data_IF_194997912300
#
_entry.id   IF_194997912300
#
_cell.length_a   1.000
_cell.length_b   1.000
_cell.length_c   1.000
_cell.angle_alpha   90.00
_cell.angle_beta   90.00
_cell.angle_gamma   90.00
#
_symmetry.space_group_name_H-M   'P 1'
#
loop_
_entity.id
_entity.type
_entity.pdbx_description
1 polymer ?
#
# COMPACT_ATOMS: atom_id res chain seq x y z
N UNK A 1 -0.76 23.45 16.38
CA UNK A 1 -0.87 23.36 17.60
C UNK A 1 0.42 23.51 18.27
N UNK A 2 1.19 23.98 19.02
CA UNK A 2 2.31 24.38 19.92
C UNK A 2 3.32 22.36 19.12
N UNK A 3 4.13 22.37 18.31
CA UNK A 3 4.93 21.35 18.22
C UNK A 3 5.22 20.35 19.39
N UNK A 4 5.74 20.93 20.62
CA UNK A 4 6.45 20.26 21.65
C UNK A 4 4.69 19.75 22.95
N UNK A 5 3.92 20.20 22.55
CA UNK A 5 2.32 19.51 22.57
C UNK A 5 2.19 18.23 22.37
N UNK A 6 2.34 18.13 20.87
CA UNK A 6 1.89 17.26 19.86
C UNK A 6 2.95 16.04 20.38
N UNK A 7 4.48 16.55 20.49
CA UNK A 7 5.00 15.22 20.98
C UNK A 7 4.77 14.22 21.79
N UNK A 8 4.36 15.42 23.18
CA UNK A 8 4.47 14.55 24.40
C UNK A 8 3.08 14.04 24.33
N UNK A 9 1.97 14.41 23.27
CA UNK A 9 0.55 13.56 23.22
C UNK A 9 0.83 12.42 22.32
N UNK A 10 1.53 12.15 21.42
CA UNK A 10 1.95 11.35 20.38
C UNK A 10 2.80 9.96 21.54
N UNK A 11 3.64 10.72 22.35
CA UNK A 11 4.59 10.09 22.75
C UNK A 11 3.24 9.00 24.14
N UNK A 12 2.35 9.52 24.63
CA UNK A 12 1.82 9.25 25.68
C UNK A 12 0.69 7.82 25.39
N UNK A 13 0.32 8.79 24.14
CA UNK A 13 -0.62 7.63 23.28
C UNK A 13 0.08 6.72 22.37
N UNK A 14 1.43 6.86 22.27
CA UNK A 14 2.07 5.62 21.94
C UNK A 14 2.24 4.62 22.87
N UNK A 15 2.99 4.87 24.11
CA UNK A 15 2.73 4.22 25.08
C UNK A 15 1.62 3.08 25.65
N UNK A 16 0.69 3.98 25.78
CA UNK A 16 -0.76 3.51 25.85
C UNK A 16 -1.57 2.40 24.77
N UNK A 17 -0.38 2.68 23.04
CA UNK A 17 -1.17 2.35 22.22
C UNK A 17 -3.02 2.44 21.68
N UNK A 18 -2.63 4.06 22.27
CA UNK A 18 -3.89 5.15 21.98
C UNK A 18 -3.71 5.30 20.34
N UNK A 19 -4.96 5.48 19.54
CA UNK A 19 -5.40 5.62 18.34
C UNK A 19 -5.82 7.09 18.59
N UNK A 20 -5.39 8.04 17.91
CA UNK A 20 -6.11 10.02 18.36
C UNK A 20 -6.49 10.04 16.66
N UNK A 21 -7.95 9.82 16.35
CA UNK A 21 -8.53 10.06 14.85
C UNK A 21 -8.72 11.90 15.48
N UNK A 22 -8.53 12.42 14.11
CA UNK A 22 -8.79 13.93 14.05
C UNK A 22 -9.66 14.28 12.99
N UNK A 23 -10.59 15.20 13.39
CA UNK A 23 -11.55 15.95 12.51
C UNK A 23 -10.78 17.44 12.23
N UNK A 24 -10.77 17.72 11.07
CA UNK A 24 -10.14 19.14 10.16
C UNK A 24 -11.40 19.43 9.90
N UNK A 25 -12.10 20.78 10.72
CA UNK A 25 -13.38 21.40 10.17
C UNK A 25 -12.68 22.54 9.53
N UNK A 26 -13.86 22.75 8.31
CA UNK A 26 -13.79 24.03 7.86
C UNK A 26 -12.60 24.63 6.87
N UNK A 27 -12.42 25.81 6.36
CA UNK A 27 -11.06 26.21 5.62
C UNK A 27 -10.09 26.71 6.78
N UNK A 28 -10.49 27.28 8.05
CA UNK A 28 -9.46 27.73 9.15
C UNK A 28 -8.43 27.05 9.78
N UNK A 29 -8.79 25.21 9.37
CA UNK A 29 -7.78 24.56 10.37
C UNK A 29 -6.39 24.55 9.85
N UNK A 30 -5.71 24.11 11.08
CA UNK A 30 -4.16 23.54 10.71
C UNK A 30 -4.38 22.23 10.45
N UNK A 31 -4.08 21.86 9.04
CA UNK A 31 -4.37 20.68 9.03
C UNK A 31 -2.66 19.75 9.57
N UNK A 32 -1.77 20.19 9.38
CA UNK A 32 -0.69 19.77 9.33
C UNK A 32 -0.08 19.14 10.87
N UNK A 33 -0.60 19.82 11.99
CA UNK A 33 -0.87 19.48 13.32
C UNK A 33 -1.16 18.17 13.34
N UNK A 34 -2.89 18.05 12.90
CA UNK A 34 -3.61 17.23 12.70
C UNK A 34 -3.22 16.27 12.30
N UNK A 35 -2.85 15.72 10.83
CA UNK A 35 -1.98 15.08 10.43
C UNK A 35 -1.01 14.30 10.99
N UNK A 36 -0.07 15.43 11.43
CA UNK A 36 0.89 14.66 12.07
C UNK A 36 0.18 13.79 13.23
N UNK A 37 -0.40 14.52 14.27
CA UNK A 37 -0.95 13.57 15.39
C UNK A 37 -1.39 12.27 15.14
N UNK A 38 -2.40 12.17 13.85
CA UNK A 38 -3.44 11.16 13.47
C UNK A 38 -2.61 10.16 12.91
N UNK A 39 -1.30 10.30 12.02
CA UNK A 39 -0.38 9.72 11.39
C UNK A 39 0.58 9.00 12.65
N UNK A 40 1.24 9.77 13.52
CA UNK A 40 1.98 9.45 14.50
C UNK A 40 1.12 8.49 15.79
N UNK A 41 -0.33 8.28 15.74
CA UNK A 41 -0.77 7.82 16.69
C UNK A 41 -1.24 6.63 15.60
N UNK A 42 -1.14 5.93 14.49
CA UNK A 42 -1.45 4.90 13.80
C UNK A 42 -3.15 5.40 13.37
N UNK A 43 -3.81 6.41 13.70
CA UNK A 43 -4.93 6.96 13.43
C UNK A 43 -5.47 7.51 11.72
N UNK A 44 -6.56 8.26 11.29
CA UNK A 44 -7.09 8.87 10.45
C UNK A 44 -7.01 10.20 10.43
N UNK A 45 -6.29 10.84 10.08
CA UNK A 45 -7.11 12.35 9.61
C UNK A 45 -8.56 12.46 8.46
N UNK A 46 -8.94 13.41 9.05
CA UNK A 46 -10.58 13.44 8.15
C UNK A 46 -10.87 15.15 8.10
N UNK A 47 -10.67 15.73 6.94
CA UNK A 47 -11.06 16.94 6.80
C UNK A 47 -12.47 16.37 6.27
N UNK A 48 -13.16 17.59 7.08
CA UNK A 48 -14.67 18.42 6.78
C UNK A 48 -14.63 19.24 6.48
N UNK A 49 -15.02 20.16 5.03
CA UNK A 49 -15.41 21.19 4.61
C UNK A 49 -16.35 21.59 4.97
N UNK A 50 -17.34 21.22 5.29
CA UNK A 50 -18.78 21.68 5.55
C UNK A 50 -19.52 21.47 6.42
N UNK A 51 -19.66 22.02 7.92
CA UNK A 51 -20.48 21.28 8.85
C UNK A 51 -21.84 20.66 8.73
N UNK A 52 -22.51 20.55 7.91
CA UNK A 52 -23.62 19.55 7.14
C UNK A 52 -22.91 18.44 6.92
N UNK A 53 -21.37 18.06 6.62
CA UNK A 53 -20.88 16.91 6.75
C UNK A 53 -20.03 16.11 7.96
N UNK A 54 -20.29 16.85 8.58
CA UNK A 54 -19.34 16.75 9.92
C UNK A 54 -20.17 15.54 10.78
N UNK A 55 -22.11 15.39 11.04
CA UNK A 55 -22.27 13.69 11.72
C UNK A 55 -22.17 13.13 10.96
N UNK A 56 -21.97 12.81 9.34
CA UNK A 56 -21.39 11.50 8.71
C UNK A 56 -19.74 11.39 8.93
N UNK A 57 -19.19 12.26 8.97
CA UNK A 57 -17.75 12.10 9.05
C UNK A 57 -17.72 11.66 10.81
N UNK A 58 -18.65 12.44 11.10
CA UNK A 58 -18.27 11.33 13.32
C UNK A 58 -18.64 10.19 13.16
N UNK A 59 -19.99 9.72 12.79
CA UNK A 59 -19.96 8.22 12.12
C UNK A 59 -19.48 7.48 11.52
N UNK A 60 -18.67 7.90 10.57
CA UNK A 60 -17.71 6.85 10.23
C UNK A 60 -16.93 6.83 11.01
N UNK A 61 -16.20 7.66 11.63
CA UNK A 61 -15.15 7.36 12.97
C UNK A 61 -15.49 6.73 13.93
N UNK A 62 -16.55 6.59 14.61
CA UNK A 62 -17.48 6.12 15.56
C UNK A 62 -17.30 4.46 14.87
N UNK A 63 -18.04 4.37 13.57
CA UNK A 63 -17.95 2.93 12.83
C UNK A 63 -16.18 2.32 12.67
N UNK A 64 -15.38 3.00 12.64
CA UNK A 64 -14.02 2.39 12.60
C UNK A 64 -13.56 1.58 13.61
N UNK A 65 -13.62 3.12 14.74
CA UNK A 65 -13.33 2.38 15.64
C UNK A 65 -14.32 1.16 16.91
N UNK A 66 -15.33 1.22 16.49
CA UNK A 66 -16.42 0.02 16.97
C UNK A 66 -16.12 -1.10 16.15
N UNK A 67 -15.37 -0.93 15.00
CA UNK A 67 -15.42 -2.37 14.31
C UNK A 67 -13.83 -3.26 14.79
N UNK A 68 -12.88 -2.37 15.14
CA UNK A 68 -11.71 -2.89 15.84
C UNK A 68 -11.18 -4.05 16.48
N UNK A 69 -11.02 -5.28 15.32
CA UNK A 69 -10.51 -6.17 15.87
C UNK A 69 -8.99 -6.95 16.83
N UNK A 70 -8.53 -6.39 16.07
CA UNK A 70 -6.90 -6.79 16.05
C UNK A 70 -6.46 -5.15 16.66
N UNK A 71 -5.81 -5.14 17.52
CA UNK A 71 -5.52 -3.88 18.04
C UNK A 71 -3.72 -4.26 17.80
N UNK A 72 -2.80 -3.15 17.03
CA UNK A 72 -1.20 -3.11 17.20
C UNK A 72 -1.02 -4.47 15.80
N UNK A 73 -1.15 -4.68 15.04
CA UNK A 73 -0.77 -5.58 13.91
C UNK A 73 0.18 -5.44 13.45
N UNK A 74 1.19 -6.60 13.48
CA UNK A 74 2.12 -6.62 12.91
C UNK A 74 2.74 -7.74 12.58
N UNK A 75 3.53 -7.67 10.90
CA UNK A 75 4.05 -8.94 10.40
C UNK A 75 5.26 -8.95 10.65
N UNK A 76 5.91 -10.13 10.74
CA UNK A 76 7.36 -10.41 10.86
C UNK A 76 7.67 -11.21 9.96
N UNK A 77 8.65 -10.40 8.92
CA UNK A 77 8.92 -11.15 7.86
C UNK A 77 10.28 -11.95 8.26
N UNK A 78 10.47 -13.46 8.27
CA UNK A 78 11.96 -14.08 8.15
C UNK A 78 12.04 -15.00 7.33
N UNK A 79 13.79 -14.56 6.42
CA UNK A 79 13.87 -15.47 5.78
C UNK A 79 14.50 -17.18 6.26
N UNK A 80 13.70 -17.51 5.41
CA UNK A 80 13.91 -19.17 6.11
C UNK A 80 15.54 -19.87 5.21
N UNK A 81 16.21 -20.55 6.17
CA UNK A 81 17.39 -20.83 5.86
C UNK A 81 17.57 -22.39 4.95
N UNK A 82 18.01 -22.41 4.04
CA UNK A 82 19.04 -21.42 2.95
C UNK A 82 18.48 -20.91 2.17
N UNK A 83 17.85 -19.35 2.11
CA UNK A 83 17.11 -18.86 1.41
C UNK A 83 18.42 -17.86 0.91
N UNK A 84 18.77 -18.03 -0.92
CA UNK A 84 19.19 -16.34 -1.42
C UNK A 84 18.36 -15.41 -1.79
N UNK A 85 17.58 -14.86 -0.82
CA UNK A 85 16.89 -13.79 -1.03
C UNK A 85 16.94 -12.81 -0.11
N UNK A 86 17.62 -11.21 -0.25
CA UNK A 86 17.33 -10.45 0.66
C UNK A 86 16.53 -9.31 0.14
N UNK A 87 15.75 -8.88 1.53
CA UNK A 87 15.29 -7.84 1.96
C UNK A 87 15.18 -6.74 1.28
N UNK A 88 14.99 -5.62 0.41
CA UNK A 88 15.45 -4.26 0.21
C UNK A 88 14.67 -3.58 0.58
N UNK A 89 13.07 -3.52 0.06
CA UNK A 89 12.28 -2.40 0.87
C UNK A 89 10.91 -2.96 1.39
N UNK A 90 10.15 -2.51 2.15
CA UNK A 90 8.82 -2.66 2.37
C UNK A 90 8.01 -1.87 2.44
N UNK A 91 7.05 -1.55 1.63
CA UNK A 91 5.98 -0.26 1.89
C UNK A 91 4.76 -0.76 1.63
N UNK A 92 3.79 0.42 1.89
CA UNK A 92 2.50 0.33 2.73
C UNK A 92 2.51 0.32 3.91
N UNK A 93 3.23 -0.19 4.89
CA UNK A 93 3.46 0.01 6.37
C UNK A 93 3.38 1.18 7.31
N UNK A 94 2.64 0.77 8.22
CA UNK A 94 2.81 2.23 8.73
C UNK A 94 4.18 2.32 9.49
N UNK A 95 4.99 1.37 9.85
CA UNK A 95 6.21 1.65 10.29
C UNK A 95 7.02 0.13 10.19
N UNK A 96 8.46 -0.18 9.44
CA UNK A 96 9.03 -0.90 8.61
C UNK A 96 10.44 -0.88 10.17
N UNK A 97 10.85 -1.88 10.86
CA UNK A 97 11.54 -1.99 11.65
C UNK A 97 12.56 -3.31 11.50
N UNK A 98 14.20 -3.17 10.94
CA UNK A 98 15.08 -3.89 10.18
C UNK A 98 15.55 -4.43 11.83
N UNK A 99 15.78 -5.92 11.46
CA UNK A 99 16.70 -6.00 12.55
C UNK A 99 18.16 -6.53 12.46
N UNK A 100 18.82 -6.62 13.29
CA UNK A 100 20.39 -6.32 12.91
C UNK A 100 21.07 -6.87 12.22
N UNK A 101 20.18 -8.61 11.86
CA UNK A 101 20.68 -9.85 10.96
C UNK A 101 20.42 -9.85 9.74
N UNK A 102 19.58 -8.49 9.46
CA UNK A 102 19.00 -7.96 7.93
C UNK A 102 18.18 -9.26 7.21
N UNK A 103 18.26 -10.58 7.92
CA UNK A 103 17.10 -11.47 7.96
C UNK A 103 15.76 -11.50 8.30
N UNK A 104 15.34 -10.57 8.90
CA UNK A 104 14.08 -10.36 9.81
C UNK A 104 13.44 -8.59 9.47
N UNK A 105 12.63 -8.49 9.17
CA UNK A 105 11.94 -7.51 9.26
C UNK A 105 10.62 -7.02 9.98
N UNK A 106 10.33 -6.49 10.81
CA UNK A 106 9.49 -6.16 11.72
C UNK A 106 8.16 -4.93 10.94
N UNK A 107 6.97 -5.33 10.71
CA UNK A 107 6.52 -3.68 9.66
C UNK A 107 5.09 -4.35 10.37
N UNK A 108 4.75 -2.89 11.01
CA UNK A 108 3.68 -2.04 11.82
C UNK A 108 2.24 -1.96 10.94
N UNK A 109 1.64 -2.46 11.32
CA UNK A 109 -0.10 -2.09 10.36
C UNK A 109 -0.78 -0.95 10.87
N UNK A 110 -0.63 -1.29 12.59
CA UNK A 110 -1.57 -0.71 13.12
C UNK A 110 -2.83 -1.15 13.50
N UNK A 111 -4.06 -0.58 13.64
CA UNK A 111 -5.42 -1.22 13.89
C UNK A 111 -6.11 -1.91 12.78
N UNK A 112 -6.36 -3.38 13.21
CA UNK A 112 -7.39 -4.03 11.98
C UNK A 112 -8.40 -3.98 12.89
N UNK A 113 -9.52 -3.79 11.79
CA UNK A 113 -11.66 -3.86 12.05
C UNK A 113 -11.77 -4.95 11.13
N UNK A 114 -12.99 -5.60 11.80
CA UNK A 114 -13.66 -6.18 11.02
C UNK A 114 -13.76 -6.26 9.76
N UNK A 115 -13.47 -7.00 8.81
CA UNK A 115 -13.52 -6.53 7.21
C UNK A 115 -12.25 -5.71 6.58
N UNK A 116 -11.57 -5.39 7.57
CA UNK A 116 -10.21 -4.69 7.17
C UNK A 116 -9.29 -5.43 6.30
N UNK A 117 -9.05 -4.72 5.40
CA UNK A 117 -7.44 -5.57 4.61
C UNK A 117 -6.48 -5.00 4.39
N UNK A 118 -5.23 -4.89 4.62
CA UNK A 118 -4.05 -4.41 4.52
C UNK A 118 -2.99 -4.74 3.27
N UNK A 119 -2.95 -4.27 2.26
CA UNK A 119 -1.80 -4.97 1.50
C UNK A 119 -0.19 -3.81 2.02
N UNK A 120 0.71 -4.85 1.73
CA UNK A 120 1.84 -4.13 1.88
C UNK A 120 3.02 -4.70 0.32
N UNK A 121 3.80 -3.97 0.31
CA UNK A 121 4.65 -4.46 -0.90
C UNK A 121 5.62 -4.89 -0.57
N UNK A 122 6.37 -6.34 -0.36
CA UNK A 122 7.90 -6.42 -0.22
C UNK A 122 8.77 -6.69 -1.08
N UNK A 123 9.92 -6.21 -1.55
CA UNK A 123 10.43 -6.23 -2.51
C UNK A 123 11.56 -6.59 -1.99
N UNK A 124 12.63 -7.77 -2.94
CA UNK A 124 13.05 -8.89 -2.27
C UNK A 124 14.36 -9.10 -3.55
N UNK A 125 15.62 -9.10 -3.47
CA UNK A 125 16.75 -9.24 -4.28
C UNK A 125 16.83 -11.34 -4.11
N UNK A 126 16.87 -11.56 -5.48
CA UNK A 126 17.24 -13.45 -5.11
C UNK A 126 18.70 -13.39 -6.34
N UNK A 127 19.69 -13.93 -5.45
CA UNK A 127 21.22 -13.88 -6.43
C UNK A 127 20.86 -15.00 -6.78
N UNK A 128 21.17 -15.10 -8.54
CA UNK A 128 20.68 -15.85 -9.49
C UNK A 128 21.75 -17.61 -9.43
N UNK A 129 22.94 -16.83 -8.84
CA UNK A 129 24.12 -17.93 -8.80
C UNK A 129 23.58 -19.43 -7.59
N UNK A 130 22.87 -19.76 -7.06
CA UNK A 130 22.89 -20.92 -6.64
C UNK A 130 22.91 -22.09 -7.82
N UNK A 131 24.46 -22.72 -8.00
CA UNK A 131 24.00 -24.11 -8.53
C UNK A 131 22.67 -25.14 -8.45
N UNK A 132 21.74 -24.95 -9.52
CA UNK A 132 20.50 -26.27 -9.08
C UNK A 132 20.35 -27.44 -8.36
N UNK A 133 21.69 -27.70 -7.75
CA UNK A 133 21.90 -28.94 -7.03
C UNK A 133 21.43 -28.36 -4.97
N UNK A 134 21.14 -27.69 -4.81
CA UNK A 134 21.23 -27.05 -3.55
C UNK A 134 19.67 -26.49 -3.41
N UNK A 135 18.84 -26.54 -4.35
CA UNK A 135 17.58 -26.21 -4.12
C UNK A 135 16.78 -27.23 -3.34
N UNK A 136 17.38 -29.14 -2.62
CA UNK A 136 16.87 -29.53 -1.72
C UNK A 136 17.64 -29.62 -0.48
N UNK A 137 16.87 -28.75 0.65
CA UNK A 137 16.95 -29.23 2.01
C UNK A 137 16.03 -28.16 2.42
N UNK A 138 14.93 -28.26 2.32
CA UNK A 138 13.96 -27.72 3.31
C UNK A 138 12.66 -28.30 4.07
N UNK A 139 12.65 -29.64 4.44
CA UNK A 139 12.26 -30.18 4.97
C UNK A 139 10.34 -31.14 4.31
N UNK A 140 10.86 -32.05 4.19
CA UNK A 140 9.81 -33.26 4.53
C UNK A 140 10.30 -33.62 6.12
N UNK A 141 9.51 -32.49 7.17
CA UNK A 141 8.53 -33.18 8.53
C UNK A 141 8.38 -31.99 8.81
N UNK A 142 7.17 -32.14 9.75
CA UNK A 142 6.89 -30.76 10.61
C UNK A 142 6.83 -29.33 9.75
N UNK A 143 5.61 -28.37 9.68
CA UNK A 143 4.23 -28.71 10.56
C UNK A 143 2.73 -29.34 9.48
N UNK A 144 2.72 -29.90 10.14
CA UNK A 144 1.12 -30.86 9.62
C UNK A 144 0.79 -30.58 11.20
N UNK A 145 -1.05 -30.14 11.14
CA UNK A 145 -2.07 -29.90 11.81
C UNK A 145 -2.20 -31.80 11.72
N UNK A 146 -2.62 -32.28 12.66
CA UNK A 146 -2.14 -34.00 12.74
C UNK A 146 -4.19 -33.50 12.69
N UNK A 147 -4.68 -34.07 11.58
CA UNK A 147 -5.85 -35.11 11.45
C UNK A 147 -5.62 -35.91 10.27
N UNK A 148 -5.47 -36.97 10.52
CA UNK A 148 -6.07 -38.31 10.23
C UNK A 148 -6.52 -38.28 8.80
N UNK A 149 -6.16 -38.36 7.49
CA UNK A 149 -7.41 -39.49 7.06
C UNK A 149 -6.59 -40.82 6.10
N UNK A 150 -6.12 -41.84 6.42
CA UNK A 150 -5.61 -42.83 5.63
C UNK A 150 -6.26 -43.39 4.71
N UNK A 151 -5.44 -43.41 3.39
CA UNK A 151 -5.88 -44.81 2.50
C UNK A 151 -4.73 -44.82 1.49
N UNK A 152 -4.30 -46.31 1.29
CA UNK A 152 -3.81 -46.57 0.05
C UNK A 152 -2.51 -46.52 -0.17
N UNK A 153 -0.86 -47.08 0.00
CA UNK A 153 -0.23 -47.27 -1.33
C UNK A 153 -1.04 -48.47 -2.42
N UNK A 154 -0.47 -47.92 -3.27
CA UNK A 154 -0.78 -48.56 -4.79
C UNK A 154 0.28 -48.39 -5.76
N UNK A 155 1.49 -49.55 -5.25
CA UNK A 155 2.53 -48.96 -6.89
C UNK A 155 2.01 -48.56 -7.60
N UNK A 156 2.66 -47.29 -8.19
CA UNK A 156 2.65 -47.19 -10.07
C UNK A 156 4.00 -46.95 -10.22
N UNK A 157 4.65 -47.20 -10.85
CA UNK A 157 5.96 -47.20 -11.78
C UNK A 157 5.89 -46.42 -12.70
N UNK A 158 7.52 -45.10 -12.68
CA UNK A 158 7.79 -44.39 -14.07
C UNK A 158 6.73 -43.58 -13.95
N UNK A 159 6.76 -42.44 -13.46
CA UNK A 159 6.37 -41.13 -14.32
C UNK A 159 7.25 -40.11 -13.82
N UNK A 160 8.67 -40.20 -13.36
CA UNK A 160 9.59 -38.82 -12.73
C UNK A 160 8.89 -37.69 -14.17
N UNK A 161 7.90 -37.37 -13.72
CA UNK A 161 7.75 -35.80 -14.68
C UNK A 161 8.16 -34.53 -13.90
N UNK A 162 8.74 -34.05 -14.49
CA UNK A 162 9.32 -32.78 -14.44
C UNK A 162 9.19 -31.91 -13.12
N UNK A 163 9.82 -32.42 -11.97
CA UNK A 163 9.68 -31.44 -10.81
C UNK A 163 10.28 -30.17 -10.72
N UNK A 164 9.47 -29.00 -11.22
CA UNK A 164 9.81 -27.62 -10.80
C UNK A 164 10.49 -27.53 -9.35
N UNK A 165 11.45 -26.95 -9.42
CA UNK A 165 12.26 -27.19 -8.33
C UNK A 165 11.37 -25.84 -7.58
N UNK A 166 11.49 -25.90 -6.03
CA UNK A 166 10.49 -25.11 -5.31
C UNK A 166 11.32 -24.70 -4.33
N UNK A 167 11.92 -23.22 -4.41
CA UNK A 167 12.27 -22.61 -3.73
C UNK A 167 11.45 -21.74 -1.97
N UNK A 168 12.24 -22.54 -1.20
CA UNK A 168 11.17 -21.41 0.34
C UNK A 168 12.08 -20.01 0.29
N UNK A 169 11.63 -18.89 0.53
CA UNK A 169 11.78 -17.57 0.06
C UNK A 169 11.86 -17.08 1.60
N UNK A 170 10.69 -17.29 2.44
CA UNK A 170 10.53 -16.04 3.90
C UNK A 170 9.09 -16.48 4.54
N UNK A 171 9.45 -16.76 5.79
CA UNK A 171 7.76 -16.97 6.47
C UNK A 171 7.28 -15.36 6.83
N UNK A 172 6.38 -15.64 7.21
CA UNK A 172 5.12 -14.28 7.47
C UNK A 172 4.87 -14.82 8.93
N UNK A 173 5.08 -14.45 9.84
CA UNK A 173 4.03 -14.57 11.13
C UNK A 173 3.22 -13.17 11.89
N UNK A 174 1.76 -13.86 11.78
CA UNK A 174 1.38 -12.42 12.15
C UNK A 174 1.37 -11.90 13.38
N UNK A 175 1.37 -11.27 14.37
CA UNK A 175 0.85 -11.18 15.71
C UNK A 175 0.46 -9.95 15.86
N UNK A 176 -0.20 -10.06 17.46
CA UNK A 176 -1.75 -8.73 17.64
C UNK A 176 -1.57 -8.20 19.43
N UNK A 177 -1.73 -7.31 19.76
CA UNK A 177 -1.95 -7.11 20.84
C UNK A 177 -3.63 -7.53 21.42
N UNK A 178 -3.28 -8.16 22.55
CA UNK A 178 -4.82 -8.90 23.03
C UNK A 178 -5.61 -7.23 23.36
N UNK A 179 -6.60 -7.26 23.60
CA UNK A 179 -7.30 -6.08 23.34
C UNK A 179 -8.26 -5.92 24.96
N UNK A 180 -7.81 -6.98 25.88
CA UNK A 180 -7.93 -7.04 27.61
C UNK A 180 -7.21 -6.87 27.91
N UNK A 181 -5.73 -7.26 27.29
CA UNK A 181 -4.26 -7.35 28.00
C UNK A 181 -3.47 -6.83 27.05
N UNK A 182 -3.10 -5.89 26.54
CA UNK A 182 -2.01 -4.88 26.13
C UNK A 182 -0.85 -5.78 25.63
N UNK A 183 -0.52 -6.39 26.94
CA UNK A 183 1.05 -7.08 27.33
C UNK A 183 1.51 -7.99 27.04
N UNK A 184 -0.07 -8.75 26.61
CA UNK A 184 -0.16 -10.33 25.90
C UNK A 184 -0.11 -10.11 24.39
N UNK A 185 0.65 -10.38 23.46
CA UNK A 185 0.37 -10.25 22.09
C UNK A 185 -0.14 -12.09 21.68
N UNK A 186 -0.69 -12.08 21.51
CA UNK A 186 -2.00 -12.97 20.30
C UNK A 186 -0.76 -12.96 19.01
N UNK A 187 -0.73 -14.48 18.56
CA UNK A 187 0.11 -14.56 17.17
C UNK A 187 -1.07 -15.29 16.47
N UNK A 188 -0.88 -15.25 14.59
CA UNK A 188 -1.40 -16.29 13.77
C UNK A 188 -0.41 -17.74 14.31
N UNK A 189 -1.26 -19.00 14.07
CA UNK A 189 -0.92 -20.00 14.68
C UNK A 189 -0.18 -20.96 13.68
N UNK A 190 -0.15 -20.28 12.31
CA UNK A 190 0.70 -20.84 11.30
C UNK A 190 0.97 -20.44 10.47
N UNK A 191 2.47 -19.93 10.45
CA UNK A 191 2.81 -19.03 9.72
C UNK A 191 2.91 -19.21 7.72
N UNK A 192 2.99 -18.21 7.32
CA UNK A 192 2.44 -18.05 6.17
C UNK A 192 3.89 -17.97 5.33
N UNK A 193 4.18 -19.19 4.62
CA UNK A 193 5.81 -19.71 4.21
C UNK A 193 5.34 -19.51 2.23
N UNK A 194 6.23 -18.50 1.93
CA UNK A 194 6.20 -17.69 0.71
C UNK A 194 7.70 -18.89 0.07
N UNK A 195 7.04 -18.97 -1.44
CA UNK A 195 7.84 -20.08 -1.74
C UNK A 195 7.54 -19.86 -3.56
N UNK A 196 8.62 -19.72 -4.27
CA UNK A 196 9.24 -19.62 -5.68
C UNK A 196 9.27 -21.35 -6.29
N UNK A 197 8.37 -21.52 -7.61
CA UNK A 197 8.71 -22.48 -8.35
C UNK A 197 8.76 -22.37 -9.73
N UNK A 198 9.91 -22.65 -10.36
CA UNK A 198 10.85 -22.81 -11.48
C UNK A 198 9.93 -23.63 -12.48
N UNK A 199 9.20 -22.77 -13.66
CA UNK A 199 8.88 -23.59 -14.59
C UNK A 199 10.00 -23.64 -15.62
N UNK A 200 10.18 -24.95 -16.40
CA UNK A 200 11.22 -24.82 -17.40
C UNK A 200 10.23 -24.80 -18.90
N UNK A 201 9.71 -23.94 -19.25
CA UNK A 201 9.20 -24.14 -20.49
C UNK A 201 9.96 -23.39 -21.18
N UNK A 202 10.65 -24.35 -22.26
CA UNK A 202 11.21 -23.47 -23.39
C UNK A 202 10.87 -23.39 -24.67
N UNK A 203 9.54 -23.46 -24.64
CA UNK A 203 8.69 -23.11 -25.91
C UNK A 203 7.54 -22.04 -25.34
N UNK A 204 7.30 -21.78 -24.57
CA UNK A 204 6.06 -20.39 -24.19
C UNK A 204 6.74 -19.10 -24.83
N UNK A 205 6.80 -18.45 -25.36
CA UNK A 205 7.12 -16.71 -25.60
C UNK A 205 7.10 -16.31 -24.36
N UNK A 206 7.95 -15.55 -23.62
CA UNK A 206 8.55 -15.19 -22.17
C UNK A 206 7.01 -15.02 -21.95
N UNK A 207 6.70 -15.37 -20.74
CA UNK A 207 5.14 -15.03 -20.41
C UNK A 207 5.21 -13.96 -19.89
N UNK A 208 4.15 -13.77 -20.78
CA UNK A 208 3.74 -12.01 -20.45
C UNK A 208 2.74 -11.70 -19.50
N UNK A 209 4.62 -10.96 -18.62
CA UNK A 209 4.01 -10.99 -17.14
C UNK A 209 2.96 -10.92 -16.64
N UNK A 210 2.84 -11.90 -15.95
CA UNK A 210 1.13 -11.90 -15.78
C UNK A 210 1.27 -11.43 -14.15
N UNK A 211 0.89 -10.05 -13.81
CA UNK A 211 0.98 -9.49 -12.98
C UNK A 211 -0.60 -9.84 -12.23
N UNK A 212 -0.26 -9.77 -10.26
CA UNK A 212 -1.55 -10.07 -10.40
C UNK A 212 -1.67 -8.38 -10.01
N UNK A 213 -3.29 -8.15 -10.29
CA UNK A 213 -3.55 -6.91 -10.10
C UNK A 213 -3.76 -6.64 -8.75
N UNK A 214 -3.56 -7.46 -7.65
CA UNK A 214 -3.39 -6.55 -6.20
C UNK A 214 -2.00 -5.83 -6.08
N UNK A 215 -0.86 -6.30 -6.58
CA UNK A 215 0.69 -5.36 -6.96
C UNK A 215 0.42 -4.53 -7.41
N UNK A 216 -0.48 -4.64 -8.42
CA UNK A 216 -0.31 -3.52 -9.63
C UNK A 216 -1.41 -2.34 -8.96
N UNK A 217 -2.68 -2.56 -8.39
CA UNK A 217 -3.30 -1.77 -7.41
C UNK A 217 -2.41 -1.09 -6.63
N UNK A 218 -1.83 -1.45 -5.64
CA UNK A 218 -1.19 -1.24 -4.19
C UNK A 218 -0.06 -0.40 -4.78
N UNK A 219 0.74 -0.91 -6.32
CA UNK A 219 2.08 -0.30 -6.49
C UNK A 219 1.50 1.37 -6.80
N UNK A 220 0.52 1.12 -7.80
CA UNK A 220 -0.60 2.76 -8.22
C UNK A 220 -0.75 3.86 -7.01
N UNK A 221 -1.32 2.96 -5.64
CA UNK A 221 -1.52 3.67 -4.73
C UNK A 221 -0.69 4.25 -4.10
N UNK A 222 0.60 3.10 -3.72
CA UNK A 222 1.57 3.77 -3.17
C UNK A 222 2.24 5.02 -4.05
N UNK A 223 2.67 5.03 -5.27
CA UNK A 223 2.98 5.27 -6.15
C UNK A 223 2.51 7.40 -5.94
N UNK A 224 1.11 7.06 -6.24
CA UNK A 224 -0.21 8.33 -6.39
C UNK A 224 0.24 9.01 -4.75
N UNK A 225 0.57 8.50 -3.72
CA UNK A 225 0.67 9.01 -2.40
C UNK A 225 2.28 9.68 -2.08
N UNK A 226 2.92 9.02 -3.10
CA UNK A 226 4.34 9.51 -2.93
C UNK A 226 4.52 10.93 -4.16
N UNK A 227 3.78 10.82 -5.25
CA UNK A 227 3.34 11.95 -6.06
C UNK A 227 3.10 13.41 -5.40
N UNK A 228 1.82 12.61 -4.46
CA UNK A 228 1.06 13.79 -3.76
C UNK A 228 1.73 14.27 -2.81
N UNK A 229 2.73 13.56 -2.09
CA UNK A 229 2.94 14.28 -1.16
C UNK A 229 4.70 15.17 -1.87
N UNK A 230 4.99 14.61 -2.82
CA UNK A 230 6.04 15.60 -3.34
C UNK A 230 5.41 16.74 -3.61
N UNK A 231 4.39 16.82 -4.44
CA UNK A 231 3.85 17.60 -5.10
C UNK A 231 3.53 19.15 -4.20
N UNK A 232 2.33 18.70 -2.70
CA UNK A 232 2.66 19.19 -1.56
C UNK A 232 4.01 20.15 -1.19
N UNK A 233 5.29 19.41 -1.28
CA UNK A 233 6.63 19.52 -1.02
C UNK A 233 6.64 20.50 -1.95
N UNK A 234 6.95 20.65 -3.41
CA UNK A 234 7.53 21.39 -4.52
C UNK A 234 6.33 22.58 -4.40
N UNK A 235 5.04 22.57 -3.97
CA UNK A 235 3.94 23.45 -4.05
C UNK A 235 4.77 24.22 -2.61
N UNK A 236 4.66 24.10 -1.85
CA UNK A 236 5.32 24.92 -0.52
C UNK A 236 6.79 25.70 -0.48
N UNK A 237 7.69 25.01 -2.30
CA UNK A 237 8.75 25.47 -2.18
C UNK A 237 8.56 26.97 -3.06
N UNK A 238 7.39 27.14 -3.70
CA UNK A 238 6.91 28.49 -5.13
C UNK A 238 7.53 27.46 -6.43
N UNK A 239 7.66 26.05 -6.62
CA UNK A 239 7.72 25.51 -7.57
C UNK A 239 6.51 24.80 -8.37
N UNK A 240 5.63 25.53 -8.90
CA UNK A 240 4.05 25.20 -9.21
C UNK A 240 4.53 24.26 -10.44
N UNK A 241 5.33 24.24 -11.44
CA UNK A 241 5.57 23.83 -12.51
C UNK A 241 5.85 22.29 -12.49
N UNK A 242 6.30 22.30 -11.53
CA UNK A 242 7.23 21.01 -11.35
C UNK A 242 6.24 20.21 -10.34
N UNK A 243 5.33 20.69 -9.31
CA UNK A 243 4.28 19.80 -8.76
C UNK A 243 2.95 19.46 -9.78
N UNK A 244 2.66 20.63 -10.85
CA UNK A 244 1.30 20.13 -11.74
C UNK A 244 1.74 18.84 -12.37
N UNK A 245 3.38 18.42 -13.01
CA UNK A 245 3.96 17.95 -13.50
C UNK A 245 4.01 16.52 -12.70
N UNK A 246 3.76 16.35 -11.38
CA UNK A 246 3.80 15.64 -10.52
C UNK A 246 2.18 14.86 -10.19
N UNK A 247 1.21 16.08 -10.18
CA UNK A 247 -0.08 16.25 -10.07
C UNK A 247 -0.74 14.94 -11.42
N UNK A 248 -0.72 15.12 -12.19
CA UNK A 248 -0.31 14.87 -13.73
C UNK A 248 -0.29 13.69 -14.05
N UNK A 249 0.95 12.97 -13.25
CA UNK A 249 1.37 11.39 -13.39
C UNK A 249 0.78 10.66 -12.35
N UNK A 250 0.09 10.98 -11.25
CA UNK A 250 -0.26 10.71 -10.29
C UNK A 250 -2.37 10.41 -10.24
N UNK A 251 -2.50 11.63 -11.23
CA UNK A 251 -3.65 11.34 -12.22
C UNK A 251 -3.63 9.86 -13.11
N UNK A 252 -2.87 10.13 -13.89
CA UNK A 252 -2.30 9.07 -15.17
C UNK A 252 -2.48 7.48 -14.04
N UNK A 253 -1.75 7.27 -13.23
CA UNK A 253 -1.43 6.40 -12.46
C UNK A 253 -2.64 5.80 -11.68
N UNK A 254 -3.52 6.49 -11.40
CA UNK A 254 -4.76 5.90 -10.87
C UNK A 254 -6.03 5.62 -12.18
N UNK A 255 -5.38 6.61 -12.95
CA UNK A 255 -6.70 5.69 -13.97
C UNK A 255 -6.12 5.25 -14.92
N UNK A 256 -5.32 4.50 -14.70
CA UNK A 256 -4.87 3.23 -15.06
C UNK A 256 -5.87 1.78 -14.51
N UNK A 257 -5.84 2.17 -13.40
CA UNK A 257 -6.59 1.18 -12.76
C UNK A 257 -8.12 1.00 -12.87
N UNK A 258 -8.86 2.04 -13.67
CA UNK A 258 -10.30 2.08 -14.08
C UNK A 258 -10.35 1.34 -15.44
N UNK A 259 -9.12 0.80 -16.04
CA UNK A 259 -9.18 0.19 -17.93
C UNK A 259 -9.79 1.04 -18.45
N UNK A 260 -9.69 0.16 -19.63
CA UNK A 260 -9.50 1.01 -20.95
C UNK A 260 -11.59 1.45 -21.25
N UNK A 261 -12.00 0.92 -20.85
CA UNK A 261 -13.77 0.98 -21.17
C UNK A 261 -14.33 2.41 -20.23
N UNK A 262 -13.05 3.03 -19.38
CA UNK A 262 -13.59 3.91 -18.73
C UNK A 262 -13.32 4.92 -19.89
N UNK A 263 -14.28 5.51 -20.77
CA UNK A 263 -14.00 7.02 -21.31
C UNK A 263 -14.61 7.39 -20.75
N UNK A 264 -14.24 8.17 -19.58
CA UNK A 264 -14.32 9.86 -19.01
C UNK A 264 -13.82 10.90 -19.96
N UNK A 265 -14.83 11.35 -20.69
CA UNK A 265 -14.06 12.28 -22.38
C UNK A 265 -13.65 13.73 -21.09
N UNK A 266 -12.07 13.46 -20.61
CA UNK A 266 -11.84 14.84 -20.00
C UNK A 266 -10.76 14.96 -21.10
N UNK A 267 -10.55 15.77 -22.06
CA UNK A 267 -9.62 16.16 -23.38
C UNK A 267 -8.25 16.89 -22.46
N UNK A 268 -7.44 16.54 -22.51
CA UNK A 268 -6.61 17.36 -23.05
C UNK A 268 -6.07 17.66 -24.10
N UNK A 269 -5.99 18.29 -25.28
CA UNK A 269 -5.24 18.29 -26.24
C UNK A 269 -3.99 19.24 -25.73
N UNK A 270 -3.09 18.34 -24.96
CA UNK A 270 -1.78 18.96 -25.44
C UNK A 270 -0.96 17.99 -26.13
N UNK A 271 -0.51 18.74 -27.54
CA UNK A 271 0.26 17.94 -28.66
C UNK A 271 1.43 18.29 -27.93
N UNK A 272 2.52 16.76 -28.11
CA UNK A 272 3.50 16.18 -27.67
C UNK A 272 4.91 17.25 -28.57
N UNK A 273 4.80 18.24 -28.38
CA UNK A 273 5.85 18.84 -29.19
C UNK A 273 7.27 19.25 -28.78
N UNK A 274 8.01 17.94 -28.81
CA UNK A 274 9.51 18.81 -28.49
C UNK A 274 10.27 18.74 -27.05
N UNK A 275 10.22 17.52 -26.21
CA UNK A 275 11.58 17.74 -25.02
C UNK A 275 12.26 18.90 -24.96
N UNK A 276 12.53 19.70 -24.66
CA UNK A 276 13.99 20.54 -24.34
C UNK A 276 14.64 19.63 -23.19
N UNK A 277 15.48 19.17 -23.59
CA UNK A 277 16.56 18.19 -22.45
C UNK A 277 17.42 19.49 -21.21
N UNK A 278 16.59 19.25 -19.89
CA UNK A 278 17.00 20.42 -19.42
C UNK A 278 18.10 19.48 -18.50
N UNK A 279 19.39 19.78 -18.22
CA UNK A 279 20.55 19.26 -17.12
C UNK A 279 19.72 19.92 -15.82
N UNK A 280 19.23 19.12 -15.09
CA UNK A 280 18.81 19.66 -13.75
C UNK A 280 20.28 18.66 -12.89
N UNK A 281 20.96 19.24 -11.76
CA UNK A 281 22.29 18.62 -10.74
C UNK A 281 21.50 17.69 -9.91
N UNK A 282 22.23 16.57 -9.57
CA UNK A 282 22.00 15.21 -8.63
C UNK A 282 21.04 15.97 -7.84
N UNK A 283 19.77 15.49 -7.21
CA UNK A 283 19.42 14.07 -6.62
C UNK A 283 17.94 13.81 -6.36
N UNK A 284 17.61 12.54 -6.56
CA UNK A 284 16.65 11.86 -7.01
C UNK A 284 15.67 12.00 -8.57
N UNK A 285 15.96 12.04 -9.29
CA UNK A 285 15.22 10.96 -10.30
C UNK A 285 14.36 10.29 -10.03
N UNK A 286 12.67 10.62 -9.90
CA UNK A 286 11.75 9.55 -9.43
C UNK A 286 11.91 8.82 -10.66
N UNK A 287 12.38 7.89 -11.20
CA UNK A 287 12.20 7.01 -12.18
C UNK A 287 11.30 6.10 -11.20
N UNK A 288 9.94 6.48 -11.96
CA UNK A 288 8.94 5.38 -11.65
C UNK A 288 9.81 3.93 -12.67
N UNK A 289 9.54 2.96 -12.04
CA UNK A 289 10.43 1.68 -12.31
C UNK A 289 9.80 1.81 -14.07
N UNK A 290 10.70 1.81 -15.00
CA UNK A 290 10.32 1.91 -16.45
C UNK A 290 9.26 0.29 -17.03
N UNK A 291 8.76 0.30 -16.22
CA UNK A 291 7.70 -0.87 -16.20
C UNK A 291 6.33 -0.77 -16.73
N UNK A 292 5.94 0.72 -16.57
CA UNK A 292 4.44 0.76 -17.45
C UNK A 292 4.74 2.53 -18.20
N UNK A 293 5.98 2.75 -17.99
CA UNK A 293 6.46 3.80 -19.52
C UNK A 293 6.37 3.24 -20.47
N UNK A 294 6.69 2.27 -20.54
CA UNK A 294 7.31 1.10 -21.86
C UNK A 294 6.17 0.30 -22.23
N UNK A 295 4.57 0.69 -21.49
CA UNK A 295 3.85 -0.42 -21.90
C UNK A 295 2.62 0.33 -22.69
N UNK A 296 3.08 0.25 -23.85
CA UNK A 296 1.66 0.19 -25.22
C UNK A 296 0.99 -1.08 -25.38
N UNK A 297 1.06 -1.67 -24.30
CA UNK A 297 -0.06 -3.00 -24.40
C UNK A 297 -0.35 -3.33 -23.34
N UNK A 298 -1.99 -3.38 -23.50
CA UNK A 298 -2.98 -3.73 -22.22
C UNK A 298 -2.05 -4.88 -21.03
N UNK A 299 -1.94 -4.44 -19.86
CA UNK A 299 -2.13 -5.23 -18.92
C UNK A 299 -3.13 -6.64 -19.03
N UNK A 300 -2.57 -7.78 -18.89
CA UNK A 300 -3.15 -8.85 -18.77
C UNK A 300 -2.97 -9.41 -17.33
N UNK A 301 -3.67 -9.27 -16.58
CA UNK A 301 -3.86 -9.45 -15.22
C UNK A 301 -4.76 -11.31 -14.97
N UNK A 302 -3.97 -12.01 -13.75
CA UNK A 302 -4.84 -13.09 -13.76
C UNK A 302 -4.92 -13.07 -12.36
N UNK A 303 -7.21 -12.63 -12.98
CA UNK A 303 -7.76 -12.47 -11.90
C UNK A 303 -8.64 -13.34 -11.80
N UNK A 304 -8.71 -13.95 -10.55
CA UNK A 304 -10.43 -14.74 -10.18
C UNK A 304 -11.36 -14.18 -10.19
N UNK A 305 -12.76 -14.90 -10.42
CA UNK A 305 -13.77 -13.82 -9.74
C UNK A 305 -13.57 -13.30 -8.55
N UNK A 306 -13.35 -13.91 -7.48
CA UNK A 306 -12.87 -13.26 -6.06
C UNK A 306 -11.93 -12.15 -5.82
N UNK A 307 -11.24 -11.94 -7.22
CA UNK A 307 -10.44 -10.51 -6.92
C UNK A 307 -10.98 -9.64 -7.73
N UNK A 308 -11.85 -9.73 -8.16
CA UNK A 308 -12.64 -8.39 -9.01
C UNK A 308 -13.45 -7.41 -7.50
N UNK A 309 -13.75 -8.65 -6.52
CA UNK A 309 -14.92 -7.90 -5.55
C UNK A 309 -13.47 -7.06 -4.52
N UNK A 310 -12.20 -7.10 -4.58
CA UNK A 310 -11.13 -6.43 -3.61
C UNK A 310 -10.57 -5.16 -3.97
N UNK A 311 -11.68 -4.57 -5.40
CA UNK A 311 -11.02 -3.27 -5.98
C UNK A 311 -11.32 -2.19 -4.69
N UNK A 312 -10.22 -1.70 -4.68
CA UNK A 312 -10.98 0.16 -4.43
C UNK A 312 -11.66 0.44 -5.23
N UNK A 313 -13.22 0.79 -4.75
CA UNK A 313 -14.70 1.01 -5.23
C UNK A 313 -14.48 1.77 -6.18
N UNK A 314 -14.67 1.70 -7.41
CA UNK A 314 -14.48 2.49 -8.63
C UNK A 314 -14.88 3.97 -8.14
N UNK A 315 -15.75 3.98 -7.62
CA UNK A 315 -16.43 5.20 -6.60
C UNK A 315 -15.38 6.25 -6.31
N UNK A 316 -14.35 5.11 -5.07
CA UNK A 316 -13.18 6.29 -4.39
C UNK A 316 -12.21 6.41 -5.30
N UNK A 317 -11.98 5.30 -6.37
CA UNK A 317 -10.92 5.94 -7.31
C UNK A 317 -11.46 7.14 -7.99
N UNK A 318 -12.74 7.22 -8.75
CA UNK A 318 -13.18 8.56 -9.26
C UNK A 318 -13.00 10.15 -7.93
N UNK A 319 -13.25 9.40 -6.82
CA UNK A 319 -13.04 10.50 -6.46
C UNK A 319 -11.83 11.18 -6.15
N UNK A 320 -10.88 10.22 -6.01
CA UNK A 320 -9.69 10.67 -5.83
C UNK A 320 -8.98 11.33 -6.92
N UNK A 321 -9.55 10.97 -8.30
CA UNK A 321 -9.16 11.57 -9.09
C UNK A 321 -9.69 13.08 -9.57
N UNK A 322 -11.26 13.30 -8.88
CA UNK A 322 -11.76 14.31 -9.02
C UNK A 322 -10.95 15.53 -7.94
N UNK A 323 -10.08 14.72 -6.91
CA UNK A 323 -9.65 15.58 -5.76
C UNK A 323 -7.95 15.72 -6.32
N UNK A 324 -7.69 14.96 -6.94
CA UNK A 324 -6.28 15.39 -7.57
C UNK A 324 -6.61 16.18 -8.77
N UNK A 325 -7.39 16.44 -9.92
CA UNK A 325 -7.91 17.53 -10.87
C UNK A 325 -7.93 18.66 -10.12
N UNK A 326 -8.60 18.87 -8.74
CA UNK A 326 -8.97 19.78 -8.03
C UNK A 326 -7.59 20.62 -7.48
N UNK A 327 -6.56 19.58 -7.01
CA UNK A 327 -5.12 19.74 -6.84
C UNK A 327 -4.70 20.61 -7.87
N UNK A 328 -4.37 20.05 -9.07
CA UNK A 328 -4.36 20.62 -10.52
C UNK A 328 -4.17 21.74 -10.99
N UNK A 329 -5.66 21.93 -10.97
CA UNK A 329 -6.09 23.00 -11.28
C UNK A 329 -5.49 24.33 -9.94
N UNK A 330 -5.74 24.25 -8.57
CA UNK A 330 -5.45 25.08 -7.69
C UNK A 330 -4.31 25.37 -7.19
N UNK A 331 -3.21 24.01 -7.77
CA UNK A 331 -1.84 24.57 -7.22
C UNK A 331 -1.10 26.02 -7.27
N UNK A 332 -1.66 26.35 -8.73
CA UNK A 332 -0.90 27.82 -8.78
C UNK A 332 -1.60 29.24 -8.18
N UNK A 333 -2.40 28.84 -7.26
CA UNK A 333 -3.17 29.40 -6.95
C UNK A 333 -2.63 29.74 -4.85
N UNK A 334 -1.81 29.91 -4.79
CA UNK A 334 -1.65 29.38 -3.35
C UNK A 334 -2.66 29.74 -2.03
N UNK A 335 -3.51 30.62 -2.13
CA UNK A 335 -4.07 31.59 -1.43
C UNK A 335 -5.79 30.70 -1.42
N UNK A 336 -5.88 29.70 -2.02
CA UNK A 336 -6.98 28.99 -2.69
C UNK A 336 -6.63 27.72 -2.21
N UNK A 337 -5.49 27.02 -3.06
CA UNK A 337 -4.81 25.85 -2.52
C UNK A 337 -5.14 25.28 -1.50
N UNK A 338 -4.12 26.19 -0.40
CA UNK A 338 -3.95 25.88 1.14
C UNK A 338 -5.13 26.00 1.82
N UNK A 339 -6.32 26.79 1.57
CA UNK A 339 -7.55 26.81 2.44
C UNK A 339 -8.17 25.25 2.26
N UNK A 340 -8.53 24.61 1.00
CA UNK A 340 -9.26 23.60 0.31
C UNK A 340 -8.23 22.47 0.07
N UNK A 341 -8.00 22.57 -1.42
CA UNK A 341 -7.48 21.19 -1.81
C UNK A 341 -6.14 20.87 -1.47
N UNK A 342 -5.34 21.22 -0.46
CA UNK A 342 -3.87 20.54 0.06
C UNK A 342 -4.65 20.49 1.48
N UNK A 343 -6.04 20.23 1.90
CA UNK A 343 -6.47 19.30 3.00
C UNK A 343 -6.95 18.05 2.33
N UNK A 344 -7.56 18.35 1.31
CA UNK A 344 -7.86 17.25 0.91
C UNK A 344 -6.88 15.84 -0.26
N UNK A 345 -5.77 16.88 -0.72
CA UNK A 345 -4.93 15.89 -1.00
C UNK A 345 -3.82 15.38 0.40
N UNK A 346 -3.79 15.97 1.54
CA UNK A 346 -3.27 15.06 2.61
C UNK A 346 -4.00 14.38 3.64
N UNK A 347 -5.36 14.42 2.98
CA UNK A 347 -6.24 12.71 3.26
C UNK A 347 -5.78 12.38 2.70
N UNK A 348 -5.89 12.09 1.00
CA UNK A 348 -5.55 11.30 0.19
C UNK A 348 -4.60 10.64 0.18
N UNK A 349 -3.85 11.46 0.69
CA UNK A 349 -2.14 10.53 0.88
C UNK A 349 -2.61 9.42 1.97
N UNK A 350 -3.09 10.15 3.04
CA UNK A 350 -3.32 8.71 4.04
C UNK A 350 -4.42 7.95 3.87
N UNK A 351 -5.00 7.70 2.97
CA UNK A 351 -5.77 7.10 2.64
C UNK A 351 -4.99 6.07 2.04
N UNK A 352 -4.29 6.77 0.81
CA UNK A 352 -3.55 5.80 0.10
C UNK A 352 -2.46 5.22 0.44
N UNK A 353 -1.64 5.84 1.52
CA UNK A 353 -0.59 4.93 1.88
C UNK A 353 -1.12 3.95 2.57
N UNK A 354 -1.87 4.07 3.69
CA UNK A 354 -2.18 3.39 4.37
C UNK A 354 -3.36 2.25 4.60
N UNK A 355 -4.40 2.24 3.34
CA UNK A 355 -5.56 2.04 3.43
C UNK A 355 -6.24 1.92 4.36
N UNK A 356 -6.37 2.94 5.00
CA UNK A 356 -7.48 3.36 6.23
C UNK A 356 -8.69 3.91 5.64
N UNK A 357 -9.24 3.39 4.83
CA UNK A 357 -10.34 3.60 4.88
C UNK A 357 -11.69 3.28 5.69
N UNK A 358 -12.21 4.54 6.59
CA UNK A 358 -13.55 4.26 7.22
C UNK A 358 -14.37 3.51 6.13
N UNK A 359 -14.14 2.35 6.37
CA UNK A 359 -15.37 0.91 6.12
C UNK A 359 -16.51 1.52 5.16
N UNK A 360 -17.01 1.54 4.18
CA UNK A 360 -18.04 1.53 3.24
C UNK A 360 -19.13 2.31 3.54
N UNK A 361 -19.01 3.62 4.37
CA UNK A 361 -19.75 4.65 3.86
C UNK A 361 -18.95 5.84 4.71
N UNK A 362 -18.10 6.62 4.12
CA UNK A 362 -17.57 8.00 4.63
C UNK A 362 -17.58 8.59 3.58
N UNK A 363 -18.22 10.38 3.46
CA UNK A 363 -18.48 11.04 2.51
C UNK A 363 -17.38 11.25 1.54
N UNK A 364 -16.16 10.70 1.20
CA UNK A 364 -15.72 10.43 -0.36
C UNK A 364 -16.29 9.11 -1.24
N UNK A 365 -17.06 8.51 -0.58
CA UNK A 365 -18.79 7.54 -0.77
C UNK A 365 -19.76 8.43 -0.59
N UNK A 366 -20.50 9.68 -0.24
CA UNK A 366 -21.39 10.06 0.22
C UNK A 366 -21.78 11.34 -1.39
N UNK A 367 -20.90 11.48 -2.07
CA UNK A 367 -21.21 12.27 -3.26
C UNK A 367 -21.53 10.95 -4.34
#
# INVERSE_FOLDING_TARGET
MDGNRINGLVARANIHNLAIHTFGLGLAHDPDSLVDLASRTKATYTYVKDWMALPECLMGGMQLVQRQLLPNVRLRLRLLHPSPAVFTSVEGAHLVTNRASGREKSVSLGNLGLHDERDIIVHMEIEPNIPHGDWYLGGRNSLTPANVEARHESDESANQGRHGNVLSLFQVEMTWADINNHHILACQPDPVVVRLSTCSNEHLNPPAMLFHFNMVQRQAELFTANLLSRALGWSSAGHFSEARLLLANAYQALQQLLGADSTVTSSPTCAVDKQPRVVAQANETVVWNGWFANQSAPLRFASSRRDRARLLNKRVVVALLAEIQDCWEWIEYPEVFHLDSRKRALQAIGILSFQRALGRQSPLEAM
#
